data_IF_504404256538
#
_entry.id   IF_504404256538
#
_cell.length_a   1.000
_cell.length_b   1.000
_cell.length_c   1.000
_cell.angle_alpha   90.00
_cell.angle_beta   90.00
_cell.angle_gamma   90.00
#
_symmetry.space_group_name_H-M   'P 1'
#
loop_
_entity.id
_entity.type
_entity.pdbx_description
1 polymer ?
#
# COMPACT_ATOMS: atom_id res chain seq x y z
N UNK A 1 8.49 -13.56 -52.75
CA UNK A 1 8.74 -13.20 -51.72
C UNK A 1 10.35 -13.49 -51.19
N UNK A 2 11.54 -12.90 -50.71
CA UNK A 2 12.13 -13.40 -50.38
C UNK A 2 12.69 -13.48 -49.17
N UNK A 3 12.75 -15.23 -48.63
CA UNK A 3 12.68 -15.51 -47.21
C UNK A 3 13.64 -14.99 -46.47
N UNK A 4 14.73 -14.08 -46.81
CA UNK A 4 15.52 -12.96 -45.75
C UNK A 4 14.57 -12.33 -45.50
N UNK A 5 14.73 -11.38 -46.53
CA UNK A 5 13.67 -10.14 -45.95
C UNK A 5 12.32 -10.37 -45.28
N UNK A 6 11.45 -11.76 -45.46
CA UNK A 6 10.45 -11.89 -44.63
C UNK A 6 11.10 -11.92 -43.50
N UNK A 7 12.26 -12.89 -42.99
CA UNK A 7 12.50 -12.83 -41.85
C UNK A 7 13.08 -11.56 -40.86
N UNK A 8 13.70 -10.51 -41.49
CA UNK A 8 14.09 -9.45 -41.30
C UNK A 8 12.73 -8.50 -40.85
N UNK A 9 11.57 -8.56 -41.91
CA UNK A 9 10.61 -7.48 -41.58
C UNK A 9 9.88 -8.38 -40.01
N UNK A 10 10.26 -9.84 -40.35
CA UNK A 10 9.07 -10.68 -38.62
C UNK A 10 10.08 -9.87 -37.39
N UNK A 11 11.51 -10.08 -37.22
CA UNK A 11 12.43 -9.17 -36.78
C UNK A 11 11.86 -7.94 -36.13
N UNK A 12 12.32 -7.69 -37.16
CA UNK A 12 11.54 -6.06 -36.73
C UNK A 12 10.30 -6.00 -36.46
N UNK A 13 9.23 -6.76 -36.60
CA UNK A 13 8.05 -6.37 -35.96
C UNK A 13 8.01 -6.83 -34.57
N UNK A 14 8.85 -7.70 -34.24
CA UNK A 14 9.04 -8.59 -32.58
C UNK A 14 9.95 -7.71 -32.01
N UNK A 15 11.26 -7.29 -32.58
CA UNK A 15 12.38 -6.57 -31.45
C UNK A 15 12.36 -5.17 -31.93
N UNK A 16 11.90 -4.72 -32.91
CA UNK A 16 11.88 -3.11 -33.46
C UNK A 16 13.27 -2.81 -34.02
N UNK A 17 14.57 -4.03 -33.96
CA UNK A 17 15.57 -3.89 -34.36
C UNK A 17 16.01 -4.86 -35.55
N UNK A 18 16.75 -4.68 -36.10
CA UNK A 18 17.27 -5.56 -37.40
C UNK A 18 16.41 -5.14 -38.09
N UNK A 19 16.50 -4.30 -39.26
CA UNK A 19 16.19 -4.14 -40.81
C UNK A 19 17.14 -4.99 -41.61
N UNK A 20 18.73 -5.20 -40.99
CA UNK A 20 19.62 -6.04 -41.66
C UNK A 20 20.07 -5.10 -42.88
N UNK A 21 21.29 -5.52 -43.39
CA UNK A 21 21.96 -4.78 -44.16
C UNK A 21 20.77 -4.77 -45.55
N UNK A 22 20.05 -5.32 -46.09
CA UNK A 22 19.01 -5.50 -46.90
C UNK A 22 18.20 -4.44 -47.25
N UNK A 23 17.93 -3.43 -46.17
CA UNK A 23 17.59 -2.10 -45.46
C UNK A 23 18.00 -1.17 -45.58
N UNK A 24 19.26 -1.17 -45.32
CA UNK A 24 20.28 -0.13 -45.26
C UNK A 24 19.92 1.22 -45.75
N UNK A 25 19.69 1.10 -47.22
CA UNK A 25 19.57 1.92 -48.56
C UNK A 25 18.02 2.63 -47.83
N UNK A 26 17.00 2.16 -47.54
CA UNK A 26 16.09 2.72 -46.90
C UNK A 26 16.07 4.11 -45.72
N UNK A 27 16.89 3.81 -45.14
CA UNK A 27 17.74 4.25 -44.20
C UNK A 27 18.39 5.87 -44.61
N UNK A 28 19.22 5.40 -45.14
CA UNK A 28 20.04 6.71 -45.75
C UNK A 28 18.99 7.79 -46.63
N UNK A 29 18.27 7.18 -46.95
CA UNK A 29 16.89 8.06 -48.10
C UNK A 29 15.95 8.69 -46.64
N UNK A 30 16.10 8.40 -45.77
CA UNK A 30 15.31 8.65 -44.48
C UNK A 30 15.98 9.78 -43.43
N UNK A 31 16.91 9.66 -43.06
CA UNK A 31 17.93 10.52 -42.65
C UNK A 31 18.24 11.76 -42.88
N UNK A 32 18.44 11.84 -44.11
CA UNK A 32 18.13 13.08 -45.45
C UNK A 32 17.38 14.00 -45.07
N UNK A 33 16.13 13.46 -44.38
CA UNK A 33 14.77 14.33 -44.13
C UNK A 33 14.62 14.66 -42.22
N UNK A 34 15.66 14.16 -41.69
CA UNK A 34 15.61 14.15 -40.47
C UNK A 34 16.20 14.68 -39.94
N UNK A 35 16.85 16.15 -40.41
CA UNK A 35 17.61 17.04 -39.97
C UNK A 35 18.04 17.97 -38.43
N UNK A 36 17.40 16.66 -37.58
CA UNK A 36 17.51 16.98 -36.38
C UNK A 36 17.88 16.37 -35.52
N UNK A 37 18.74 16.13 -34.84
CA UNK A 37 19.57 14.44 -33.64
C UNK A 37 18.34 14.72 -32.73
N UNK A 38 17.32 13.88 -33.05
CA UNK A 38 16.64 13.11 -31.66
C UNK A 38 17.83 12.55 -30.94
N UNK A 39 17.44 12.54 -29.24
CA UNK A 39 18.40 11.76 -28.56
C UNK A 39 17.92 10.38 -28.53
N UNK A 40 19.05 9.69 -28.58
CA UNK A 40 19.06 7.85 -28.88
C UNK A 40 17.89 7.96 -27.96
N UNK A 41 17.77 7.62 -27.05
CA UNK A 41 16.70 7.72 -25.74
C UNK A 41 15.35 8.04 -26.33
N UNK A 42 14.89 8.93 -26.37
CA UNK A 42 13.40 9.12 -26.66
C UNK A 42 13.12 8.32 -28.23
N UNK A 43 13.95 7.72 -29.23
CA UNK A 43 13.70 6.73 -30.35
C UNK A 43 13.41 5.27 -29.24
N UNK A 44 13.83 4.83 -28.38
CA UNK A 44 13.97 3.73 -28.04
C UNK A 44 12.69 3.29 -26.88
N UNK A 45 12.36 4.51 -26.54
CA UNK A 45 11.58 4.80 -25.42
C UNK A 45 9.73 4.76 -26.19
N UNK A 46 9.51 5.66 -27.44
CA UNK A 46 8.83 5.28 -28.17
C UNK A 46 8.45 4.13 -29.28
N UNK A 47 9.21 3.52 -29.14
CA UNK A 47 9.32 2.03 -29.57
C UNK A 47 8.28 0.92 -28.85
N UNK A 48 8.93 1.04 -27.70
CA UNK A 48 8.86 0.26 -26.76
C UNK A 48 7.44 0.88 -25.87
N UNK A 49 7.22 1.50 -26.21
CA UNK A 49 5.63 2.82 -26.10
C UNK A 49 4.27 2.04 -27.25
N UNK A 50 5.05 2.13 -28.37
CA UNK A 50 4.40 1.75 -29.34
C UNK A 50 3.99 0.35 -29.50
N UNK A 51 5.30 -0.43 -29.16
CA UNK A 51 4.67 -2.38 -28.60
C UNK A 51 3.84 -2.33 -27.73
N UNK A 52 4.21 -1.87 -26.44
CA UNK A 52 3.00 -1.89 -25.68
C UNK A 52 1.52 -1.28 -25.88
N UNK A 53 1.07 -0.32 -26.86
CA UNK A 53 -0.11 -0.18 -26.92
C UNK A 53 -0.31 -1.23 -28.12
N UNK A 54 0.18 -1.65 -29.23
CA UNK A 54 0.15 -2.90 -29.82
C UNK A 54 -0.22 -4.36 -29.13
N UNK A 55 0.69 -4.33 -27.95
CA UNK A 55 -0.06 -5.55 -27.15
C UNK A 55 -1.26 -5.61 -26.48
N UNK A 56 -1.58 -4.38 -25.39
CA UNK A 56 -2.78 -3.82 -25.31
C UNK A 56 -3.43 -4.11 -26.43
N UNK A 57 -3.72 -3.74 -27.84
CA UNK A 57 -4.63 -3.60 -28.81
C UNK A 57 -5.05 -5.37 -29.32
N UNK A 58 -3.72 -6.22 -29.37
CA UNK A 58 -3.94 -7.69 -29.79
C UNK A 58 -4.66 -8.30 -28.22
N UNK A 59 -4.28 -7.92 -27.01
CA UNK A 59 -4.97 -8.43 -25.96
C UNK A 59 -6.24 -7.74 -25.79
N UNK A 60 -6.94 -6.45 -25.75
CA UNK A 60 -8.52 -5.99 -25.70
C UNK A 60 -8.95 -6.55 -27.18
N UNK A 61 -8.51 -7.00 -28.13
CA UNK A 61 -8.97 -7.43 -29.50
C UNK A 61 -9.70 -8.97 -28.92
N UNK A 62 -8.80 -9.45 -28.68
CA UNK A 62 -8.77 -11.12 -28.67
C UNK A 62 -8.58 -11.59 -29.90
N UNK A 63 -8.72 -10.66 -30.85
CA UNK A 63 -7.69 -11.71 -32.30
C UNK A 63 -6.67 -12.74 -32.35
N UNK A 64 -7.05 -13.84 -32.73
CA UNK A 64 -6.34 -14.97 -32.47
C UNK A 64 -5.95 -15.89 -31.28
N UNK A 65 -6.64 -15.08 -30.20
CA UNK A 65 -6.80 -15.97 -28.98
C UNK A 65 -6.89 -17.47 -29.13
N UNK A 66 -6.05 -18.51 -28.61
CA UNK A 66 -6.20 -19.47 -28.72
C UNK A 66 -6.24 -20.38 -27.22
N UNK A 67 -6.48 -19.46 -25.86
CA UNK A 67 -6.66 -19.94 -24.61
C UNK A 67 -8.08 -19.61 -23.82
N UNK A 68 -8.58 -20.03 -23.27
CA UNK A 68 -9.89 -19.33 -22.79
C UNK A 68 -9.27 -19.40 -21.01
N UNK A 69 -8.91 -18.49 -20.00
CA UNK A 69 -8.51 -18.53 -18.92
C UNK A 69 -10.14 -18.32 -17.78
N UNK A 70 -10.68 -19.20 -17.23
CA UNK A 70 -12.16 -19.21 -16.64
C UNK A 70 -11.66 -18.91 -15.24
N UNK A 71 -12.73 -18.16 -14.80
CA UNK A 71 -12.68 -18.18 -13.14
C UNK A 71 -14.18 -18.16 -12.45
N UNK A 72 -14.35 -19.26 -11.49
CA UNK A 72 -15.39 -19.31 -10.93
C UNK A 72 -15.72 -18.90 -9.71
N UNK A 73 -16.49 -18.31 -9.45
CA UNK A 73 -16.61 -17.55 -7.96
C UNK A 73 -17.66 -16.73 -7.76
N UNK A 74 -17.92 -16.13 -6.74
CA UNK A 74 -19.13 -15.41 -6.12
C UNK A 74 -18.54 -14.09 -6.44
N UNK A 75 -18.80 -13.45 -7.59
CA UNK A 75 -18.46 -11.80 -7.83
C UNK A 75 -19.71 -11.30 -7.75
N UNK A 76 -20.71 -11.83 -7.93
CA UNK A 76 -21.97 -11.08 -7.66
C UNK A 76 -22.44 -10.58 -6.57
N UNK A 77 -23.21 -9.16 -6.63
CA UNK A 77 -24.04 -8.67 -5.66
C UNK A 77 -25.30 -9.68 -4.97
N UNK A 78 -25.73 -10.64 -5.77
CA UNK A 78 -26.42 -11.81 -5.35
C UNK A 78 -25.82 -13.01 -5.10
N UNK A 79 -25.54 -13.26 -3.34
CA UNK A 79 -24.95 -14.23 -2.62
C UNK A 79 -24.95 -15.89 -2.82
N UNK A 80 -25.67 -16.26 -4.42
CA UNK A 80 -25.94 -17.37 -4.10
C UNK A 80 -25.73 -18.15 -5.33
N UNK A 81 -25.12 -17.23 -6.34
CA UNK A 81 -24.86 -17.60 -7.58
C UNK A 81 -23.54 -17.76 -8.46
N UNK A 82 -22.95 -19.00 -8.24
CA UNK A 82 -21.35 -19.12 -8.70
C UNK A 82 -21.78 -18.31 -10.21
N UNK A 83 -20.61 -17.23 -10.46
CA UNK A 83 -20.55 -16.26 -11.96
C UNK A 83 -19.36 -16.87 -12.48
N UNK A 84 -18.84 -17.45 -13.66
CA UNK A 84 -17.92 -17.64 -14.30
C UNK A 84 -17.31 -16.54 -15.14
N UNK A 85 -16.59 -15.71 -15.11
CA UNK A 85 -16.02 -15.17 -15.73
C UNK A 85 -14.66 -15.65 -16.57
N UNK A 86 -14.52 -15.39 -17.64
CA UNK A 86 -13.87 -15.91 -18.91
C UNK A 86 -13.10 -14.55 -19.64
N UNK A 87 -11.98 -15.15 -19.95
CA UNK A 87 -11.03 -14.11 -20.14
C UNK A 87 -10.41 -14.76 -21.51
N UNK A 88 -9.80 -14.09 -22.66
CA UNK A 88 -9.41 -15.09 -24.07
C UNK A 88 -8.04 -13.82 -23.79
N UNK A 89 -7.10 -15.33 -24.31
CA UNK A 89 -5.68 -14.64 -24.50
C UNK A 89 -4.97 -15.12 -25.09
N UNK A 90 -3.83 -15.23 -25.09
CA UNK A 90 -3.21 -15.83 -26.31
C UNK A 90 -1.93 -16.77 -25.64
N UNK A 91 -1.62 -18.21 -26.03
CA UNK A 91 -1.00 -18.86 -25.18
C UNK A 91 0.86 -18.67 -25.49
N UNK A 92 1.09 -17.70 -26.38
CA UNK A 92 2.71 -17.62 -26.23
C UNK A 92 2.78 -17.00 -25.71
N UNK A 93 1.97 -15.32 -25.01
CA UNK A 93 2.09 -14.64 -24.47
C UNK A 93 2.46 -15.28 -23.03
N UNK A 94 1.39 -16.06 -22.45
CA UNK A 94 1.27 -16.23 -21.12
C UNK A 94 2.54 -17.77 -21.18
N UNK A 95 3.02 -18.56 -21.70
CA UNK A 95 3.98 -19.10 -21.47
C UNK A 95 5.36 -18.49 -21.39
N UNK A 96 5.35 -17.58 -22.37
CA UNK A 96 7.04 -16.80 -22.46
C UNK A 96 7.13 -15.89 -21.51
N UNK A 97 5.65 -16.08 -20.95
CA UNK A 97 6.23 -14.54 -19.54
C UNK A 97 6.00 -14.95 -18.18
N UNK A 98 5.17 -16.45 -17.83
CA UNK A 98 5.09 -16.51 -16.58
C UNK A 98 5.52 -18.39 -16.35
N UNK A 99 6.54 -18.67 -15.46
CA UNK A 99 6.83 -19.89 -15.05
C UNK A 99 5.36 -20.90 -14.86
N UNK A 100 4.31 -20.35 -14.30
CA UNK A 100 3.53 -21.40 -13.95
C UNK A 100 2.34 -21.45 -15.35
N UNK A 101 1.66 -20.67 -16.16
CA UNK A 101 1.20 -20.86 -17.29
C UNK A 101 2.31 -21.43 -18.38
N UNK A 102 3.69 -21.50 -18.80
CA UNK A 102 4.64 -22.78 -19.27
C UNK A 102 4.46 -24.36 -18.56
N UNK A 103 4.68 -24.34 -17.16
CA UNK A 103 4.17 -25.59 -16.35
C UNK A 103 2.92 -25.88 -17.07
N UNK A 104 1.71 -25.18 -16.52
CA UNK A 104 0.32 -25.43 -16.85
C UNK A 104 -0.12 -25.92 -18.49
N UNK A 105 0.29 -25.15 -19.08
CA UNK A 105 0.05 -25.57 -20.80
C UNK A 105 1.32 -26.50 -21.09
N UNK A 106 2.22 -26.53 -21.15
CA UNK A 106 3.13 -27.52 -21.99
C UNK A 106 4.04 -28.61 -20.99
N UNK A 107 3.95 -28.45 -19.94
CA UNK A 107 4.35 -29.45 -18.99
C UNK A 107 3.05 -30.44 -18.56
N UNK A 108 2.21 -29.97 -17.48
CA UNK A 108 1.24 -30.55 -16.56
C UNK A 108 0.06 -31.33 -17.47
N UNK A 109 -0.19 -30.23 -18.52
CA UNK A 109 -1.18 -30.80 -19.36
C UNK A 109 -0.71 -31.36 -20.63
N UNK A 110 -0.88 -32.58 -20.90
CA UNK A 110 -1.58 -33.33 -22.62
C UNK A 110 -2.71 -32.59 -22.38
N UNK A 111 -2.89 -32.04 -23.27
CA UNK A 111 -4.42 -31.90 -23.40
C UNK A 111 -5.19 -32.67 -24.23
N UNK A 112 -6.22 -33.51 -23.50
CA UNK A 112 -6.75 -34.33 -24.39
C UNK A 112 -7.09 -33.40 -25.61
N UNK A 113 -6.98 -34.09 -26.93
CA UNK A 113 -7.61 -33.37 -28.30
C UNK A 113 -9.21 -33.08 -27.94
N UNK A 114 -9.41 -31.97 -27.34
CA UNK A 114 -10.58 -31.29 -27.99
C UNK A 114 -10.57 -30.98 -29.45
N UNK A 115 -11.73 -31.19 -30.11
CA UNK A 115 -12.30 -30.92 -31.56
C UNK A 115 -11.12 -30.12 -31.98
N UNK A 116 -10.12 -29.95 -33.11
CA UNK A 116 -9.47 -29.33 -33.58
C UNK A 116 -9.55 -28.46 -33.75
N UNK A 117 -10.18 -26.87 -33.57
CA UNK A 117 -10.70 -25.90 -33.45
C UNK A 117 -11.14 -24.89 -31.91
N UNK A 118 -11.29 -26.04 -31.34
CA UNK A 118 -11.59 -25.15 -29.70
C UNK A 118 -10.53 -24.36 -28.54
N UNK A 119 -10.51 -23.61 -28.56
CA UNK A 119 -9.38 -22.57 -27.61
C UNK A 119 -9.10 -23.34 -26.35
N UNK A 120 -8.18 -24.04 -25.89
CA UNK A 120 -7.86 -24.39 -24.74
C UNK A 120 -8.44 -23.79 -23.42
N UNK A 121 -9.28 -23.96 -22.31
CA UNK A 121 -9.76 -23.30 -21.30
C UNK A 121 -8.83 -24.19 -20.10
N UNK A 122 -8.37 -23.07 -19.26
CA UNK A 122 -7.60 -23.00 -18.01
C UNK A 122 -8.41 -22.75 -17.15
N UNK A 123 -8.80 -23.46 -15.80
CA UNK A 123 -9.55 -22.99 -14.70
C UNK A 123 -7.93 -22.00 -13.51
N UNK A 124 -8.69 -20.89 -13.30
CA UNK A 124 -8.10 -20.89 -11.92
C UNK A 124 -8.61 -20.60 -10.71
N UNK A 125 -7.95 -20.48 -9.64
CA UNK A 125 -9.17 -20.62 -8.42
C UNK A 125 -9.23 -19.14 -8.06
N UNK A 126 -10.84 -19.02 -7.25
CA UNK A 126 -10.86 -18.04 -6.86
C UNK A 126 -11.12 -18.21 -5.57
N UNK A 127 -10.82 -17.53 -3.89
CA UNK A 127 -9.48 -16.97 -4.32
C UNK A 127 -7.95 -17.55 -4.69
N UNK A 128 -7.20 -16.97 -4.99
CA UNK A 128 -6.94 -15.50 -4.74
C UNK A 128 -7.36 -14.77 -5.89
N UNK A 129 -8.09 -15.10 -7.14
CA UNK A 129 -8.50 -14.42 -8.26
C UNK A 129 -9.40 -13.69 -8.03
N UNK A 130 -10.10 -12.41 -8.65
CA UNK A 130 -11.02 -11.67 -9.05
C UNK A 130 -11.06 -11.28 -10.37
N UNK A 131 -11.92 -11.32 -11.05
CA UNK A 131 -12.12 -10.47 -12.24
C UNK A 131 -11.58 -9.78 -12.64
N UNK A 132 -11.13 -8.53 -11.49
CA UNK A 132 -10.55 -6.83 -11.57
C UNK A 132 -8.86 -7.49 -11.57
N UNK A 133 -8.24 -8.43 -10.53
CA UNK A 133 -7.21 -8.95 -10.29
C UNK A 133 -6.59 -9.23 -11.49
N UNK A 134 -7.46 -10.45 -11.96
CA UNK A 134 -6.92 -11.41 -13.48
C UNK A 134 -7.00 -10.22 -14.56
N UNK A 135 -7.60 -9.00 -14.86
CA UNK A 135 -7.54 -8.20 -15.74
C UNK A 135 -6.58 -7.65 -15.40
N UNK A 136 -5.47 -7.08 -14.69
CA UNK A 136 -4.72 -6.27 -14.60
C UNK A 136 -3.56 -7.31 -14.56
N UNK A 137 -3.89 -8.25 -13.96
CA UNK A 137 -2.37 -8.75 -14.61
C UNK A 137 -2.28 -9.89 -15.77
N UNK A 138 -3.52 -10.01 -16.55
CA UNK A 138 -2.87 -10.50 -17.92
C UNK A 138 -3.02 -9.35 -18.28
N UNK A 139 -3.08 -7.78 -17.93
CA UNK A 139 -2.65 -6.90 -18.91
C UNK A 139 -1.06 -6.91 -18.45
N UNK A 140 -0.46 -7.08 -17.57
CA UNK A 140 0.72 -6.89 -17.00
C UNK A 140 1.45 -8.02 -17.53
N UNK A 141 1.02 -9.30 -18.15
CA UNK A 141 1.30 -10.10 -18.93
C UNK A 141 1.99 -9.57 -20.09
N UNK A 142 0.96 -8.87 -20.91
CA UNK A 142 1.31 -8.38 -22.37
C UNK A 142 2.00 -6.93 -22.36
N UNK A 143 1.86 -6.27 -21.35
CA UNK A 143 2.59 -5.02 -21.71
C UNK A 143 3.96 -4.78 -20.36
N UNK A 144 4.17 -5.26 -19.40
CA UNK A 144 4.80 -5.65 -18.70
C UNK A 144 4.80 -4.33 -17.50
N UNK A 145 4.18 -3.70 -17.44
CA UNK A 145 3.38 -2.96 -16.65
C UNK A 145 2.39 -2.46 -16.25
N UNK A 146 1.70 -1.92 -15.13
CA UNK A 146 0.30 -1.76 -14.60
C UNK A 146 -0.22 -0.52 -15.25
N UNK A 147 0.44 0.23 -16.07
CA UNK A 147 0.23 1.64 -16.58
C UNK A 147 -0.62 1.51 -17.47
N UNK A 148 -0.89 0.24 -18.64
CA UNK A 148 -1.55 -0.16 -19.51
C UNK A 148 -3.08 -0.26 -19.65
N UNK A 149 -3.44 0.52 -18.36
CA UNK A 149 -4.93 0.90 -18.02
C UNK A 149 -5.23 2.34 -17.60
N UNK A 150 -5.76 3.39 -17.93
CA UNK A 150 -6.37 4.53 -17.15
C UNK A 150 -7.43 3.95 -16.09
N UNK A 151 -7.75 3.02 -16.05
CA UNK A 151 -8.69 2.39 -14.84
C UNK A 151 -8.24 2.19 -13.59
N UNK A 152 -8.64 3.23 -12.65
CA UNK A 152 -7.90 3.33 -11.31
C UNK A 152 -8.71 1.92 -10.57
N UNK A 153 -7.74 1.21 -9.63
CA UNK A 153 -7.92 0.20 -9.63
C UNK A 153 -8.27 0.34 -7.97
N UNK A 154 -8.99 -0.18 -6.78
CA UNK A 154 -8.97 0.05 -5.22
C UNK A 154 -7.82 -0.75 -4.07
N UNK A 155 -7.73 -0.28 -3.15
CA UNK A 155 -6.44 -1.61 -2.23
C UNK A 155 -6.88 -3.07 -2.41
N UNK A 156 -8.70 -3.14 -2.34
CA UNK A 156 -8.62 -4.78 -2.36
C UNK A 156 -7.83 -5.47 -3.80
N UNK A 157 -8.23 -4.86 -4.59
CA UNK A 157 -7.70 -5.26 -5.94
C UNK A 157 -6.17 -5.39 -5.96
N UNK A 158 -5.49 -4.21 -5.17
CA UNK A 158 -4.51 -4.39 -5.33
C UNK A 158 -3.66 -5.35 -4.24
N UNK A 159 -4.22 -5.91 -3.44
CA UNK A 159 -4.22 -7.15 -2.63
C UNK A 159 -3.95 -8.09 -3.28
N UNK A 160 -5.20 -8.18 -4.05
CA UNK A 160 -5.93 -9.20 -4.65
C UNK A 160 -4.67 -9.49 -6.26
N UNK A 161 -4.25 -8.73 -6.95
CA UNK A 161 -3.24 -8.52 -7.46
C UNK A 161 -1.76 -8.82 -7.53
N UNK A 162 -1.23 -8.88 -5.94
CA UNK A 162 -0.32 -9.27 -5.26
C UNK A 162 -0.72 -10.50 -4.86
N UNK A 163 -1.80 -11.19 -4.56
CA UNK A 163 -1.30 -12.56 -4.50
C UNK A 163 -1.64 -13.43 -5.67
N UNK A 164 -2.50 -12.74 -6.60
CA UNK A 164 -2.37 -13.18 -8.51
C UNK A 164 -0.44 -13.31 -8.58
N UNK A 165 0.07 -12.40 -8.29
CA UNK A 165 1.50 -12.24 -8.86
C UNK A 165 2.46 -13.20 -7.97
N UNK A 166 1.69 -13.56 -6.89
CA UNK A 166 2.65 -15.13 -6.08
C UNK A 166 1.87 -16.14 -7.01
N UNK A 167 0.80 -16.42 -6.23
CA UNK A 167 0.78 -17.79 -7.18
C UNK A 167 1.24 -17.95 -9.05
N UNK A 168 1.41 -16.91 -9.26
CA UNK A 168 1.99 -17.21 -10.91
C UNK A 168 3.57 -17.05 -10.97
N UNK A 169 4.07 -16.77 -9.79
CA UNK A 169 5.30 -16.49 -9.67
C UNK A 169 5.89 -15.52 -10.52
N UNK A 170 5.28 -14.37 -10.48
CA UNK A 170 5.30 -13.42 -11.43
C UNK A 170 6.12 -11.95 -10.51
N UNK A 171 7.36 -12.02 -10.26
CA UNK A 171 8.10 -11.52 -9.11
C UNK A 171 8.26 -10.38 -9.69
N UNK A 172 8.68 -9.60 -11.18
CA UNK A 172 8.37 -8.25 -11.13
C UNK A 172 6.98 -7.51 -11.00
N UNK A 173 5.63 -8.60 -11.20
CA UNK A 173 4.19 -7.77 -10.86
C UNK A 173 4.29 -7.88 -9.38
N UNK A 174 4.60 -8.40 -8.92
CA UNK A 174 4.75 -8.53 -7.33
C UNK A 174 5.72 -7.04 -6.54
N UNK A 175 6.54 -6.81 -7.05
CA UNK A 175 7.55 -6.10 -6.46
C UNK A 175 6.66 -4.37 -7.24
N UNK A 176 6.35 -4.48 -8.22
CA UNK A 176 5.42 -3.26 -9.29
C UNK A 176 4.23 -2.82 -8.17
N UNK A 177 3.18 -3.86 -7.70
CA UNK A 177 1.81 -3.79 -6.89
C UNK A 177 2.47 -3.24 -5.84
N UNK A 178 3.37 -3.84 -5.09
CA UNK A 178 4.18 -3.45 -3.84
C UNK A 178 4.71 -2.31 -3.89
N UNK A 179 4.87 -1.74 -4.80
CA UNK A 179 5.38 -0.01 -5.13
C UNK A 179 4.69 0.87 -4.87
N UNK A 180 3.57 0.41 -5.89
CA UNK A 180 2.30 1.42 -5.78
C UNK A 180 1.38 1.08 -4.67
N UNK A 181 1.41 -0.05 -4.20
CA UNK A 181 0.63 0.04 -3.11
C UNK A 181 1.28 1.04 -1.24
N UNK A 182 3.02 1.33 -1.40
CA UNK A 182 3.50 1.81 -0.47
C UNK A 182 3.68 3.57 -1.25
N UNK A 183 3.40 3.55 -2.59
CA UNK A 183 3.83 5.23 -2.62
C UNK A 183 2.64 5.76 -3.42
N UNK A 184 1.46 5.00 -3.63
CA UNK A 184 0.68 5.81 -4.61
C UNK A 184 -0.71 5.93 -4.02
N UNK A 185 -1.06 4.74 -2.85
CA UNK A 185 -1.49 4.69 -2.14
C UNK A 185 -1.59 4.71 -0.82
N UNK A 186 -0.84 4.80 -0.13
CA UNK A 186 -0.25 4.89 1.42
C UNK A 186 0.88 5.99 1.44
N UNK A 187 1.33 7.28 0.37
CA UNK A 187 2.22 7.68 0.17
C UNK A 187 3.49 7.74 0.80
N UNK A 188 4.28 6.98 0.48
CA UNK A 188 5.27 6.40 1.15
C UNK A 188 5.27 5.66 2.20
N UNK A 189 4.43 5.17 3.18
CA UNK A 189 3.93 4.37 4.23
C UNK A 189 5.20 4.07 5.23
N UNK A 190 5.22 5.29 5.57
CA UNK A 190 6.19 5.61 6.72
C UNK A 190 7.59 5.46 6.54
N UNK A 191 8.01 5.36 5.10
CA UNK A 191 9.51 4.98 4.61
C UNK A 191 9.75 3.37 5.23
N UNK A 192 9.02 2.29 4.70
CA UNK A 192 9.03 1.26 5.06
C UNK A 192 10.27 0.27 4.68
N UNK A 193 10.41 0.98 3.62
CA UNK A 193 12.30 0.19 3.15
C UNK A 193 13.74 0.26 3.60
N UNK A 194 13.56 1.97 4.73
CA UNK A 194 14.08 2.00 5.39
C UNK A 194 14.40 0.72 7.12
N UNK A 195 15.50 0.73 7.66
CA UNK A 195 15.95 0.09 8.79
C UNK A 195 15.06 0.54 10.15
N UNK A 196 15.21 0.15 10.68
CA UNK A 196 14.85 0.67 12.31
C UNK A 196 15.64 1.73 12.68
N UNK A 197 16.60 1.69 12.76
CA UNK A 197 17.49 2.51 13.10
C UNK A 197 18.02 4.26 12.07
N UNK A 198 17.55 3.63 10.76
CA UNK A 198 17.35 4.66 9.73
C UNK A 198 16.14 5.58 9.92
N UNK A 199 15.22 4.99 10.04
CA UNK A 199 13.90 5.91 10.54
C UNK A 199 13.71 6.16 11.87
N UNK A 200 14.31 5.82 12.79
CA UNK A 200 14.55 6.77 14.42
C UNK A 200 15.86 7.90 13.85
N UNK A 201 16.33 7.90 12.87
CA UNK A 201 17.37 8.48 12.92
C UNK A 201 16.57 10.01 12.19
N UNK A 202 16.08 9.75 11.30
CA UNK A 202 15.08 10.34 10.30
C UNK A 202 14.02 11.33 10.88
N UNK A 203 13.49 10.59 11.94
CA UNK A 203 12.41 11.50 12.46
C UNK A 203 12.94 11.65 13.91
N UNK A 204 14.04 11.61 14.32
CA UNK A 204 14.54 12.10 15.55
C UNK A 204 13.38 11.68 16.70
N UNK A 205 13.35 10.29 16.62
CA UNK A 205 12.26 9.72 17.67
C UNK A 205 11.08 10.54 18.31
N UNK A 206 10.88 11.62 17.35
CA UNK A 206 9.49 12.70 17.45
C UNK A 206 8.13 11.78 16.91
N UNK A 207 7.27 11.69 18.05
CA UNK A 207 6.68 10.81 17.87
C UNK A 207 5.51 11.94 16.70
N UNK A 208 4.59 11.43 15.78
CA UNK A 208 3.40 11.66 14.79
C UNK A 208 4.38 12.29 13.36
N UNK A 209 5.64 12.01 13.14
CA UNK A 209 6.83 12.19 12.29
C UNK A 209 7.06 10.91 11.26
N UNK A 210 7.37 11.53 10.34
CA UNK A 210 8.20 10.48 9.23
C UNK A 210 6.93 9.68 8.10
N UNK A 211 5.48 10.21 8.23
CA UNK A 211 5.00 9.80 6.96
C UNK A 211 3.30 10.57 6.86
N UNK A 212 2.66 10.10 6.17
CA UNK A 212 1.22 10.77 6.01
C UNK A 212 0.46 10.34 6.88
N UNK A 213 0.01 11.54 7.50
CA UNK A 213 -1.22 11.66 8.33
C UNK A 213 -3.08 11.71 7.56
N UNK A 214 -3.16 11.64 6.61
CA UNK A 214 -4.42 11.70 5.87
C UNK A 214 -5.12 10.89 6.12
N UNK A 215 -6.47 11.23 6.22
CA UNK A 215 -8.00 10.15 6.71
C UNK A 215 -7.86 9.17 5.50
N UNK A 216 -7.43 8.91 4.50
CA UNK A 216 -7.05 7.79 3.25
C UNK A 216 -6.29 6.56 3.93
N UNK A 217 -4.88 7.36 4.31
CA UNK A 217 -3.55 6.28 5.01
C UNK A 217 -4.08 5.83 6.82
N UNK A 218 -4.86 6.70 7.18
CA UNK A 218 -5.69 6.55 8.28
C UNK A 218 -6.40 4.86 8.02
N UNK A 219 -7.38 4.95 7.54
CA UNK A 219 -8.35 4.25 7.12
C UNK A 219 -8.03 2.84 6.18
N UNK A 220 -6.53 3.02 5.63
CA UNK A 220 -6.12 1.92 4.96
C UNK A 220 -4.91 1.39 5.13
N UNK A 221 -3.98 1.96 6.58
CA UNK A 221 -2.99 1.39 7.24
C UNK A 221 -3.72 0.08 8.22
N UNK A 222 -4.53 -0.20 8.56
CA UNK A 222 -5.31 -0.68 9.41
C UNK A 222 -5.11 -2.30 7.85
N UNK A 223 -6.06 -2.44 7.14
CA UNK A 223 -6.22 -3.05 5.83
C UNK A 223 -5.17 -3.66 5.70
N UNK A 224 -3.57 -2.80 5.48
CA UNK A 224 -2.51 -3.04 4.72
C UNK A 224 -2.09 -3.74 5.88
N UNK A 225 -1.99 -3.67 7.23
CA UNK A 225 -1.41 -4.05 8.30
C UNK A 225 -2.28 -5.46 7.93
N UNK A 226 -3.56 -6.07 8.25
CA UNK A 226 -4.45 -7.31 8.64
C UNK A 226 -3.77 -7.86 7.17
N UNK A 227 -3.60 -7.43 5.98
CA UNK A 227 -3.50 -7.90 4.61
C UNK A 227 -1.71 -8.41 5.04
N UNK A 228 -1.02 -7.56 5.45
CA UNK A 228 0.46 -7.74 5.56
C UNK A 228 0.81 -9.21 6.16
N UNK A 229 0.48 -9.69 7.73
CA UNK A 229 0.15 -10.27 8.40
C UNK A 229 -0.51 -11.76 8.10
N UNK A 230 -1.54 -12.03 7.06
CA UNK A 230 -2.24 -12.85 6.37
C UNK A 230 -1.34 -13.74 6.25
N UNK A 231 -1.28 -14.64 6.67
CA UNK A 231 -0.88 -16.28 6.52
C UNK A 231 0.03 -16.63 5.22
N UNK A 232 -0.84 -16.25 4.39
CA UNK A 232 -0.60 -16.66 2.63
C UNK A 232 -0.06 -15.41 1.87
N UNK A 233 0.73 -14.29 2.98
CA UNK A 233 0.90 -13.17 1.91
C UNK A 233 2.44 -13.06 3.18
N UNK A 234 2.32 -12.93 4.36
CA UNK A 234 3.39 -12.56 5.10
C UNK A 234 4.75 -11.77 4.57
N UNK A 235 4.03 -10.27 4.48
CA UNK A 235 5.42 -8.96 4.01
C UNK A 235 5.61 -8.31 4.55
N UNK A 236 6.75 -8.40 4.67
CA UNK A 236 7.70 -7.62 6.18
C UNK A 236 7.93 -6.43 5.51
N UNK A 237 7.21 -5.52 4.21
CA UNK A 237 7.81 -4.37 3.78
C UNK A 237 6.60 -3.44 4.53
N UNK A 238 5.50 -4.02 4.22
CA UNK A 238 4.11 -3.91 4.42
C UNK A 238 3.83 -3.92 5.50
N UNK A 239 4.02 -4.82 6.24
CA UNK A 239 3.69 -4.74 7.93
C UNK A 239 4.35 -3.64 8.39
N UNK A 240 5.61 -4.06 8.80
CA UNK A 240 6.74 -2.50 9.07
C UNK A 240 6.12 -1.35 8.69
N UNK A 241 5.70 -1.11 7.56
CA UNK A 241 4.94 0.23 7.40
C UNK A 241 3.52 0.61 7.93
N UNK A 242 3.36 -0.47 7.84
CA UNK A 242 1.71 -0.28 8.52
C UNK A 242 1.95 0.07 9.98
N UNK A 243 2.37 -0.83 10.48
CA UNK A 243 3.34 -0.70 12.25
C UNK A 243 3.93 0.99 12.43
N UNK A 244 4.36 1.18 11.32
CA UNK A 244 5.32 2.53 12.03
C UNK A 244 3.85 3.44 11.61
N UNK A 245 3.42 3.92 10.65
CA UNK A 245 1.96 4.41 10.13
C UNK A 245 0.92 4.49 10.85
N UNK A 246 0.56 3.28 11.93
CA UNK A 246 -0.45 3.35 12.95
C UNK A 246 -0.39 3.41 14.23
N UNK A 247 1.38 3.02 14.74
CA UNK A 247 2.23 3.79 15.69
C UNK A 247 1.88 5.61 15.83
N UNK A 248 2.06 6.13 14.46
CA UNK A 248 2.59 7.30 14.76
C UNK A 248 0.77 8.48 14.46
N UNK A 249 0.08 7.79 13.63
CA UNK A 249 -1.74 7.83 13.99
C UNK A 249 -2.00 7.56 14.95
N UNK A 250 -1.78 7.08 16.14
CA UNK A 250 -2.47 7.06 17.32
C UNK A 250 -2.87 8.52 17.38
N UNK A 251 -4.44 8.25 18.45
CA UNK A 251 -5.13 9.06 18.46
C UNK A 251 -6.27 9.29 17.66
N UNK A 252 -6.50 10.46 16.48
CA UNK A 252 -7.72 10.46 15.65
C UNK A 252 -7.67 9.47 14.39
N UNK A 253 -5.92 9.33 14.26
CA UNK A 253 -6.06 8.07 13.12
C UNK A 253 -6.47 6.61 13.66
N UNK A 254 -6.57 6.65 14.49
CA UNK A 254 -7.37 5.02 14.91
C UNK A 254 -8.89 5.45 14.86
N UNK A 255 -9.67 6.26 14.99
CA UNK A 255 -11.01 6.71 15.13
C UNK A 255 -11.68 5.84 14.02
N UNK A 256 -11.41 4.78 13.48
CA UNK A 256 -12.21 5.01 12.32
C UNK A 256 -12.65 3.23 12.52
N UNK A 257 -13.59 2.77 11.47
CA UNK A 257 -13.88 1.35 11.64
C UNK A 257 -13.17 -0.10 10.86
N UNK A 258 -12.25 0.32 10.43
CA UNK A 258 -10.94 -0.69 9.84
C UNK A 258 -10.24 -0.59 10.94
N UNK A 259 -9.40 0.50 11.81
CA UNK A 259 -8.93 -0.38 13.35
C UNK A 259 -9.41 -0.79 13.57
N UNK A 260 -10.85 -0.78 14.65
CA UNK A 260 -11.84 -1.14 15.56
C UNK A 260 -11.83 -2.55 14.68
N UNK A 261 -11.42 -2.81 13.28
CA UNK A 261 -11.89 -4.48 13.12
C UNK A 261 -10.28 -5.41 12.92
N UNK A 262 -9.46 -4.66 13.09
CA UNK A 262 -8.34 -5.24 13.58
C UNK A 262 -8.03 -6.32 14.92
N UNK A 263 -7.43 -7.59 14.25
CA UNK A 263 -7.53 -8.51 15.53
C UNK A 263 -7.00 -8.08 16.92
N UNK A 264 -7.62 -8.25 18.06
CA UNK A 264 -7.46 -7.80 18.91
C UNK A 264 -5.77 -7.89 19.59
N UNK A 265 -5.01 -9.30 18.88
CA UNK A 265 -3.76 -8.98 19.15
C UNK A 265 -3.04 -8.14 18.65
N UNK A 266 -3.10 -7.40 17.70
CA UNK A 266 -2.81 -6.76 16.79
C UNK A 266 -2.69 -5.03 17.33
N UNK A 267 -3.96 -4.90 18.11
CA UNK A 267 -4.24 -3.88 18.39
C UNK A 267 -3.42 -4.05 19.74
N UNK A 268 -3.15 -4.59 20.82
CA UNK A 268 -2.35 -4.90 21.78
C UNK A 268 -0.99 -4.38 21.22
N UNK A 269 -0.89 -4.85 20.68
CA UNK A 269 0.63 -4.96 20.16
C UNK A 269 1.53 -3.51 18.96
N UNK A 270 -0.14 -2.65 18.36
CA UNK A 270 0.12 -1.60 18.43
C UNK A 270 0.01 -0.15 19.36
N UNK A 271 -0.74 -0.38 20.48
CA UNK A 271 -0.47 0.22 21.95
C UNK A 271 0.51 0.13 22.35
N UNK A 272 1.39 -1.18 22.74
CA UNK A 272 2.73 -1.34 23.06
C UNK A 272 3.51 -0.71 22.37
N UNK A 273 3.54 -0.75 20.65
CA UNK A 273 4.50 0.10 20.47
C UNK A 273 4.50 1.29 19.95
N UNK A 274 3.25 2.21 20.75
CA UNK A 274 2.77 3.38 21.44
C UNK A 274 3.51 3.82 22.79
N UNK A 275 3.78 3.01 23.47
CA UNK A 275 4.26 2.89 25.00
C UNK A 275 5.73 3.15 24.75
N UNK A 276 6.07 2.46 23.62
CA UNK A 276 7.76 2.60 23.51
C UNK A 276 8.26 4.43 22.77
N UNK A 277 7.33 5.19 22.72
CA UNK A 277 6.99 6.53 22.43
C UNK A 277 6.65 7.04 23.34
N UNK A 278 5.74 6.67 24.54
CA UNK A 278 5.66 7.79 25.77
C UNK A 278 6.98 7.99 26.48
N UNK A 279 7.89 9.03 26.00
CA UNK A 279 8.52 9.64 26.37
C UNK A 279 8.13 11.12 27.08
N UNK A 280 9.72 11.58 27.62
CA UNK A 280 9.06 12.40 28.35
C UNK A 280 8.96 14.11 26.93
N UNK A 281 9.47 13.70 26.08
CA UNK A 281 9.45 14.90 24.65
C UNK A 281 7.91 14.13 24.04
N UNK A 282 7.47 13.32 24.41
CA UNK A 282 6.54 13.48 23.15
C UNK A 282 5.22 12.68 24.48
N UNK A 283 5.44 13.11 25.65
CA UNK A 283 4.17 13.37 26.51
C UNK A 283 2.78 13.87 25.98
N UNK A 284 3.04 15.62 25.73
CA UNK A 284 2.30 16.13 25.62
C UNK A 284 1.89 16.12 24.30
N UNK A 285 2.08 15.81 22.95
CA UNK A 285 1.95 15.91 21.43
C UNK A 285 0.80 14.37 21.91
N UNK A 286 0.98 13.61 22.56
CA UNK A 286 0.23 12.12 22.40
C UNK A 286 -1.10 12.14 23.64
N UNK A 287 -0.68 13.00 24.47
CA UNK A 287 -1.57 13.33 25.88
C UNK A 287 -2.54 14.07 24.56
N UNK A 288 -2.68 15.24 24.19
CA UNK A 288 -3.41 15.99 22.86
C UNK A 288 -3.91 15.05 21.83
N UNK A 289 -3.39 14.24 21.85
CA UNK A 289 -3.97 13.19 20.43
C UNK A 289 -4.91 12.44 20.65
N UNK A 290 -4.48 12.11 22.05
CA UNK A 290 -5.71 10.95 22.84
C UNK A 290 -6.96 11.63 23.29
N UNK A 291 -6.91 12.97 23.68
CA UNK A 291 -8.01 13.53 24.05
C UNK A 291 -8.74 14.29 22.88
N UNK A 292 -8.13 14.97 21.87
CA UNK A 292 -8.36 14.62 20.58
C UNK A 292 -9.63 13.92 20.02
N UNK A 293 -8.86 12.46 20.32
CA UNK A 293 -9.96 11.50 19.87
C UNK A 293 -10.66 10.87 20.82
N UNK A 294 -11.06 11.31 21.49
CA UNK A 294 -12.18 10.83 22.50
C UNK A 294 -13.42 12.06 22.30
N UNK A 295 -13.03 13.38 22.23
CA UNK A 295 -13.44 14.54 21.84
C UNK A 295 -14.34 13.92 20.54
N UNK A 296 -13.70 13.22 19.59
CA UNK A 296 -14.17 12.70 18.17
C UNK A 296 -15.00 11.54 18.06
N UNK A 297 -14.59 10.63 19.61
CA UNK A 297 -15.42 9.26 19.67
C UNK A 297 -16.99 9.83 20.37
N UNK A 298 -16.76 10.97 20.61
CA UNK A 298 -18.17 11.34 21.54
C UNK A 298 -19.74 10.83 20.89
N UNK A 299 -19.75 11.66 19.43
CA UNK A 299 -21.08 11.43 18.48
C UNK A 299 -21.02 10.19 18.03
N UNK A 300 -19.97 9.20 18.70
CA UNK A 300 -20.07 7.48 17.63
C UNK A 300 -20.42 6.84 18.65
N UNK A 301 -21.84 6.26 18.43
CA UNK A 301 -22.86 5.63 19.18
C UNK A 301 -22.50 3.81 18.96
N UNK A 302 -21.48 3.81 17.70
CA UNK A 302 -21.41 2.21 17.20
C UNK A 302 -19.70 1.42 17.77
N UNK A 303 -20.76 0.49 18.24
CA UNK A 303 -19.62 -0.62 18.84
C UNK A 303 -18.29 -0.66 18.11
N UNK A 304 -17.63 -0.65 17.43
CA UNK A 304 -16.47 0.27 16.83
C UNK A 304 -15.55 1.30 17.55
N UNK A 305 -16.67 2.19 18.01
CA UNK A 305 -16.30 2.95 18.70
C UNK A 305 -15.60 3.31 20.05
N UNK A 306 -16.47 2.27 20.58
CA UNK A 306 -16.28 1.65 22.03
C UNK A 306 -15.17 0.70 21.85
N UNK A 307 -14.74 -0.22 21.18
CA UNK A 307 -13.17 -0.43 21.08
C UNK A 307 -12.30 0.34 20.34
N UNK A 308 -12.09 1.43 20.00
CA UNK A 308 -11.58 2.29 19.85
C UNK A 308 -11.42 3.24 21.38
N UNK A 309 -12.23 3.48 21.39
CA UNK A 309 -12.18 4.12 22.98
C UNK A 309 -11.33 3.58 24.37
N UNK A 310 -11.30 2.36 24.52
CA UNK A 310 -11.12 1.66 25.35
C UNK A 310 -9.99 1.49 25.08
N UNK A 311 -9.65 1.27 23.83
CA UNK A 311 -7.73 1.80 23.52
C UNK A 311 -7.29 3.06 23.75
N UNK A 312 -7.80 3.78 23.19
CA UNK A 312 -7.47 5.64 23.97
C UNK A 312 -7.36 5.74 25.47
N UNK A 313 -8.24 5.06 26.02
CA UNK A 313 -8.42 5.04 27.05
C UNK A 313 -7.16 4.64 27.86
N UNK A 314 -7.03 3.55 27.27
CA UNK A 314 -6.15 2.81 28.12
C UNK A 314 -4.25 3.25 27.46
N UNK A 315 -4.21 3.67 26.39
CA UNK A 315 -3.09 4.78 26.10
C UNK A 315 -3.05 5.76 27.01
N UNK A 316 -3.75 6.61 27.40
CA UNK A 316 -4.14 7.48 28.14
C UNK A 316 -3.56 7.60 29.41
N UNK A 317 -4.40 6.72 29.63
CA UNK A 317 -3.91 5.81 31.35
C UNK A 317 -2.09 5.86 31.44
N UNK A 318 -1.81 5.25 30.63
CA UNK A 318 -0.29 5.31 30.67
C UNK A 318 0.76 6.29 30.65
N UNK A 319 0.17 7.78 29.58
CA UNK A 319 0.60 8.73 29.29
C UNK A 319 0.30 9.76 30.79
N UNK A 320 -0.69 9.75 31.64
CA UNK A 320 -0.97 10.26 32.49
C UNK A 320 0.00 9.68 33.74
N UNK A 321 0.20 8.01 33.81
CA UNK A 321 1.53 7.47 34.50
C UNK A 321 2.89 7.78 34.33
N UNK A 322 2.88 8.45 32.96
CA UNK A 322 4.41 8.99 32.40
C UNK A 322 4.28 10.97 33.09
N UNK A 323 3.70 10.96 32.99
CA UNK A 323 3.50 12.28 32.96
C UNK A 323 3.63 12.70 34.83
N UNK A 324 2.54 12.12 35.73
CA UNK A 324 3.19 11.99 37.21
C UNK A 324 3.97 11.88 37.91
N UNK A 325 5.04 10.25 37.26
CA UNK A 325 5.73 9.92 37.31
C UNK A 325 7.22 10.85 37.03
N UNK A 326 6.96 12.16 36.00
CA UNK A 326 8.44 12.24 35.44
C UNK A 326 7.87 13.98 34.90
N UNK A 327 7.55 14.65 35.85
CA UNK A 327 6.58 15.58 36.06
C UNK A 327 7.52 16.98 35.94
N UNK A 328 8.67 17.19 36.38
CA UNK A 328 9.99 17.72 36.47
C UNK A 328 10.30 17.65 34.98
N UNK A 329 11.09 16.99 34.51
CA UNK A 329 11.02 16.78 33.21
C UNK A 329 10.20 17.12 32.21
N UNK A 330 8.78 16.93 32.49
CA UNK A 330 7.56 17.09 31.36
C UNK A 330 7.51 18.32 31.47
N UNK A 331 7.40 19.26 32.19
CA UNK A 331 7.16 20.56 32.47
C UNK A 331 8.36 21.25 31.96
N UNK A 332 9.19 21.27 31.59
CA UNK A 332 10.64 22.00 31.37
C UNK A 332 10.65 21.63 29.31
N UNK A 333 9.56 20.79 29.07
CA UNK A 333 9.49 20.48 27.02
C UNK A 333 8.95 22.09 26.64
N UNK A 334 9.52 22.23 25.69
CA UNK A 334 9.08 23.50 24.49
C UNK A 334 7.49 23.51 24.80
N UNK A 335 7.04 22.35 24.21
CA UNK A 335 5.17 22.89 24.32
C UNK A 335 4.33 22.81 25.08
N UNK A 336 4.92 22.46 26.76
CA UNK A 336 4.76 23.10 27.65
C UNK A 336 4.81 24.64 28.11
N UNK A 337 6.66 24.97 28.11
CA UNK A 337 6.25 26.42 27.94
C UNK A 337 5.82 27.37 26.60
N UNK A 338 5.65 26.65 25.53
CA UNK A 338 4.68 27.66 24.54
C UNK A 338 3.90 27.86 24.83
N UNK A 339 2.98 27.23 25.56
CA UNK A 339 1.39 27.08 25.89
C UNK A 339 1.36 28.17 26.97
N UNK A 340 2.42 28.60 28.22
CA UNK A 340 2.57 29.48 28.97
C UNK A 340 2.94 30.76 28.90
N UNK A 341 3.81 30.54 27.84
CA UNK A 341 4.59 32.13 27.49
C UNK A 341 3.61 33.03 26.45
N UNK A 342 2.41 32.27 26.01
CA UNK A 342 1.30 32.96 24.95
C UNK A 342 0.46 33.59 26.02
N UNK A 343 0.03 33.40 27.42
CA UNK A 343 -0.28 33.97 28.32
C UNK A 343 -1.35 33.75 27.42
N UNK A 344 -2.18 32.37 27.38
CA UNK A 344 -3.63 32.19 26.80
C UNK A 344 -4.26 33.10 25.71
N UNK A 345 -3.38 33.70 24.63
CA UNK A 345 -3.89 34.11 23.56
C UNK A 345 -4.67 33.42 22.86
N UNK A 346 -4.30 31.92 22.82
CA UNK A 346 -4.61 31.27 21.84
C UNK A 346 -6.31 30.61 22.77
N UNK A 347 -7.11 30.19 22.33
CA UNK A 347 -8.20 29.49 22.84
C UNK A 347 -7.86 28.13 23.14
N UNK A 348 -7.21 27.41 22.07
CA UNK A 348 -6.93 26.00 21.85
C UNK A 348 -5.65 25.83 23.22
N UNK A 349 -4.85 26.57 23.76
CA UNK A 349 -3.49 26.52 24.43
C UNK A 349 -4.59 26.40 25.79
N UNK A 350 -5.66 26.89 26.42
CA UNK A 350 -6.47 26.36 27.42
C UNK A 350 -6.92 25.08 27.64
N UNK A 351 -7.71 24.36 26.49
CA UNK A 351 -7.96 23.73 26.23
C UNK A 351 -6.89 22.59 26.95
N UNK A 352 -5.68 22.95 26.18
CA UNK A 352 -4.19 21.79 26.44
C UNK A 352 -3.58 21.63 28.04
N UNK A 353 -4.16 23.29 28.32
CA UNK A 353 -3.84 23.24 30.07
C UNK A 353 -4.75 22.62 30.73
N UNK A 354 -5.83 22.67 30.46
CA UNK A 354 -7.31 21.73 30.94
C UNK A 354 -6.91 20.50 31.19
N UNK A 355 -6.86 19.85 29.97
CA UNK A 355 -6.17 18.28 29.69
C UNK A 355 -5.02 17.93 30.12
N UNK A 356 -4.17 18.98 30.45
CA UNK A 356 -2.60 18.11 31.30
C UNK A 356 -2.88 17.95 32.51
N UNK A 357 -3.88 19.42 33.22
CA UNK A 357 -4.48 19.47 34.68
C UNK A 357 -5.77 18.18 34.73
N UNK A 358 -6.13 17.51 34.22
CA UNK A 358 -6.70 16.38 34.16
C UNK A 358 -6.21 15.08 34.06
N UNK A 359 -5.43 15.14 33.59
CA UNK A 359 -4.23 14.28 33.77
C UNK A 359 -3.53 13.85 34.68
N UNK A 360 -2.78 15.01 35.22
CA UNK A 360 -2.36 15.15 37.14
C UNK A 360 -3.31 14.52 37.78
N UNK A 361 -4.62 15.27 38.15
CA UNK A 361 -5.37 14.26 38.07
C UNK A 361 -5.94 12.93 38.89
N UNK A 362 -5.86 12.85 37.18
CA UNK A 362 -6.40 11.16 36.86
C UNK A 362 -4.79 10.54 37.38
N UNK A 363 -3.46 10.62 37.34
CA UNK A 363 -2.41 9.73 37.76
C UNK A 363 -1.83 10.38 39.14
N UNK A 364 -2.34 11.34 39.51
CA UNK A 364 -1.76 11.27 40.88
C UNK A 364 -2.32 10.20 42.22
N UNK A 365 -1.56 10.39 42.49
CA UNK A 365 -1.13 9.46 43.87
C UNK A 365 -0.18 9.64 45.05
N UNK A 366 -0.05 8.44 45.89
CA UNK A 366 -0.05 9.25 47.54
C UNK A 366 1.71 9.16 47.26
N UNK A 367 2.54 8.55 46.40
CA UNK A 367 3.80 8.21 46.01
C UNK A 367 4.49 9.76 44.87
N UNK A 368 3.81 10.23 44.67
CA UNK A 368 4.19 11.43 43.37
C UNK A 368 3.13 12.62 43.88
N UNK A 369 2.55 12.92 44.63
CA UNK A 369 1.59 14.06 44.82
C UNK A 369 2.01 15.21 45.41
N UNK A 370 3.62 14.62 46.49
CA UNK A 370 4.09 15.78 46.78
C UNK A 370 4.98 16.63 45.78
N UNK A 371 5.36 16.05 44.64
CA UNK A 371 6.17 16.18 43.70
C UNK A 371 5.50 17.28 42.96
N UNK A 372 4.20 16.65 42.41
CA UNK A 372 3.37 17.28 41.71
C UNK A 372 2.96 18.52 42.27
N UNK A 373 3.02 18.76 43.62
CA UNK A 373 2.74 19.78 44.41
C UNK A 373 3.60 20.91 44.43
N UNK A 374 4.64 20.75 44.31
CA UNK A 374 5.78 21.62 44.04
C UNK A 374 5.51 21.90 42.38
N UNK A 375 6.20 21.05 41.39
CA UNK A 375 5.61 21.62 40.33
C UNK A 375 5.32 22.25 40.13
N UNK A 376 3.98 22.18 40.65
CA UNK A 376 2.40 23.26 40.32
C UNK A 376 3.10 24.51 40.75
N UNK A 377 3.67 24.72 42.23
CA UNK A 377 4.00 26.01 42.48
C UNK A 377 5.07 26.95 42.19
N UNK A 378 5.89 26.18 41.10
CA UNK A 378 6.92 27.07 40.35
C UNK A 378 6.66 27.29 38.77
N UNK A 379 5.84 26.45 38.32
CA UNK A 379 5.28 27.11 37.30
C UNK A 379 3.88 27.32 36.63
N UNK A 380 3.19 27.59 37.65
CA UNK A 380 2.29 28.56 37.64
C UNK A 380 2.19 29.43 38.41
#
# INVERSE_FOLDING_TARGET
MNPALFSNELEYLYTGQGFGEAFEFLYESFESRLSEPQPEGDAEELRIDKLRKDLVFMWRSRLYSDIRISLTGTFSSTPHEDTTAVFASHRFILVSRSPYFYNALVSWAKPKPQQANEPITLSLPSPPFTPASLHFTLGFLYTGTLIFSSTPYDLNTAFAILRSATYLSLDTLYDEIQARIIQEMMHGLFHTFLSFAEYERLTSSKWGTGGCRCRQCARRAPRVLEFAVAHDVRNPYLERGARRALISLFGEGWCTSEFAALPQKLRESLLKGVGKHMTVENVFPLLFAAEHALIKLNPVNDAWGDTVREMIESGRRALDEVLCNQAEACFMQLEWLEIMENDGARFEDGEKAEWIMEAILRGMNDKNCAILYQVRATTI
#
